data_IF_723974587152
#
_entry.id   IF_723974587152
#
_cell.length_a   1.000
_cell.length_b   1.000
_cell.length_c   1.000
_cell.angle_alpha   90.00
_cell.angle_beta   90.00
_cell.angle_gamma   90.00
#
_symmetry.space_group_name_H-M   'P 1'
#
loop_
_entity.id
_entity.type
_entity.pdbx_description
1 polymer ?
#
# COMPACT_ATOMS: atom_id res chain seq x y z
N UNK A 1 17.37 -35.29 -22.55
CA UNK A 1 18.07 -34.81 -20.85
C UNK A 1 16.33 -34.68 -20.04
N UNK A 2 15.92 -35.67 -19.94
CA UNK A 2 14.54 -35.38 -19.10
C UNK A 2 14.37 -34.22 -18.04
N UNK A 3 13.45 -33.59 -18.50
CA UNK A 3 12.83 -32.27 -17.59
C UNK A 3 11.38 -32.77 -16.78
N UNK A 4 12.04 -32.73 -15.28
CA UNK A 4 10.94 -33.04 -14.75
C UNK A 4 10.41 -31.63 -14.02
N UNK A 5 9.23 -31.51 -14.52
CA UNK A 5 8.11 -30.16 -13.79
C UNK A 5 8.03 -30.33 -12.46
N UNK A 6 8.74 -28.96 -11.69
CA UNK A 6 8.93 -29.38 -9.87
C UNK A 6 7.77 -28.05 -9.88
N UNK A 7 7.08 -27.28 -10.52
CA UNK A 7 6.60 -26.48 -10.19
C UNK A 7 5.97 -25.66 -11.46
N UNK A 8 4.64 -25.24 -11.37
CA UNK A 8 4.10 -24.38 -12.41
C UNK A 8 3.29 -22.84 -11.55
N UNK A 9 3.59 -21.47 -11.74
CA UNK A 9 3.16 -20.55 -11.30
C UNK A 9 2.82 -19.35 -12.15
N UNK A 10 2.40 -18.65 -11.73
CA UNK A 10 1.77 -17.53 -12.93
C UNK A 10 2.54 -16.16 -12.52
N UNK A 11 2.78 -15.07 -12.86
CA UNK A 11 3.00 -13.93 -13.03
C UNK A 11 2.40 -12.83 -13.53
N UNK A 12 2.28 -11.91 -13.40
CA UNK A 12 1.29 -10.61 -14.41
C UNK A 12 2.69 -10.02 -15.22
N UNK A 13 1.54 -9.99 -16.19
CA UNK A 13 2.99 -9.32 -17.34
C UNK A 13 2.07 -8.42 -17.74
N UNK A 14 2.49 -6.82 -17.47
CA UNK A 14 2.32 -5.60 -18.14
C UNK A 14 2.53 -5.66 -19.43
N UNK A 15 1.64 -5.81 -20.75
CA UNK A 15 2.02 -5.47 -21.49
C UNK A 15 1.34 -4.00 -22.12
N UNK A 16 2.30 -3.48 -22.97
CA UNK A 16 2.02 -1.88 -23.54
C UNK A 16 0.50 -2.12 -24.15
N UNK A 17 -0.76 -1.23 -24.05
CA UNK A 17 -1.70 -1.29 -24.23
C UNK A 17 -2.14 0.39 -25.43
N UNK A 18 -2.68 -0.23 -26.61
CA UNK A 18 -2.64 0.90 -27.48
C UNK A 18 -3.27 2.05 -27.18
N UNK A 19 -4.45 2.36 -25.76
CA UNK A 19 -4.87 3.37 -24.63
C UNK A 19 -3.87 3.63 -24.20
N UNK A 20 -2.76 3.60 -23.74
CA UNK A 20 -1.71 3.80 -22.67
C UNK A 20 -0.72 5.15 -23.72
N UNK A 21 -0.78 4.66 -25.05
CA UNK A 21 -0.07 5.92 -25.94
C UNK A 21 -0.79 6.33 -26.36
N UNK A 22 -2.36 6.51 -26.34
CA UNK A 22 -3.27 7.99 -26.20
C UNK A 22 -2.90 8.76 -25.39
N UNK A 23 -2.80 8.10 -24.41
CA UNK A 23 -2.97 8.81 -23.29
C UNK A 23 -1.77 9.38 -22.12
N UNK A 24 -0.23 8.93 -23.27
CA UNK A 24 1.14 9.67 -22.67
C UNK A 24 1.28 10.73 -22.31
N UNK A 25 0.80 11.78 -22.85
CA UNK A 25 0.65 12.57 -22.63
C UNK A 25 0.45 13.49 -21.52
N UNK A 26 -0.45 12.97 -21.66
CA UNK A 26 -1.55 13.45 -20.40
C UNK A 26 -1.03 12.92 -18.57
N UNK A 27 -0.32 11.69 -18.95
CA UNK A 27 0.75 11.27 -17.67
C UNK A 27 1.83 11.84 -17.47
N UNK A 28 2.67 12.81 -18.58
CA UNK A 28 3.74 13.07 -18.66
C UNK A 28 3.25 14.40 -17.63
N UNK A 29 2.22 14.99 -18.22
CA UNK A 29 1.83 16.25 -17.70
C UNK A 29 1.50 16.28 -15.94
N UNK A 30 0.70 14.88 -15.40
CA UNK A 30 0.52 14.19 -14.57
C UNK A 30 1.88 14.65 -13.50
N UNK A 31 2.33 13.70 -14.54
CA UNK A 31 3.81 13.67 -13.46
C UNK A 31 4.95 15.08 -13.20
N UNK A 32 4.48 15.64 -13.94
CA UNK A 32 5.56 17.05 -14.21
C UNK A 32 4.64 17.74 -12.93
N UNK A 33 3.25 17.84 -13.02
CA UNK A 33 2.70 18.26 -11.55
C UNK A 33 2.82 18.14 -10.67
N UNK A 34 2.71 16.84 -10.41
CA UNK A 34 3.62 15.75 -8.98
C UNK A 34 4.65 16.67 -8.41
N UNK A 35 5.84 16.11 -9.63
CA UNK A 35 6.89 16.84 -8.93
C UNK A 35 6.50 18.34 -8.87
N UNK A 36 6.62 19.35 -9.05
CA UNK A 36 5.54 20.45 -9.03
C UNK A 36 5.97 20.85 -7.62
N UNK A 37 4.14 19.79 -7.21
CA UNK A 37 3.55 19.37 -5.88
C UNK A 37 4.82 18.89 -5.12
N UNK A 38 5.24 18.10 -5.40
CA UNK A 38 6.00 17.40 -4.30
C UNK A 38 7.29 18.34 -4.04
N UNK A 39 8.39 18.97 -4.83
CA UNK A 39 8.67 20.37 -4.81
C UNK A 39 8.27 21.57 -3.91
N UNK A 40 7.00 21.90 -3.87
CA UNK A 40 6.46 22.88 -3.38
C UNK A 40 5.95 22.17 -2.03
N UNK A 41 5.41 21.40 -1.95
CA UNK A 41 5.36 20.79 -0.97
C UNK A 41 6.73 20.62 0.44
N UNK A 42 7.45 20.11 -0.41
CA UNK A 42 9.37 19.89 0.31
C UNK A 42 9.73 21.86 0.77
N UNK A 43 9.28 22.70 -0.21
CA UNK A 43 9.52 23.89 0.32
C UNK A 43 8.77 24.58 1.24
N UNK A 44 7.80 24.54 1.53
CA UNK A 44 6.29 25.21 2.46
C UNK A 44 6.80 24.45 3.82
N UNK A 45 7.27 22.94 3.97
CA UNK A 45 7.21 21.96 5.14
C UNK A 45 9.00 22.50 5.58
N UNK A 46 10.04 22.48 4.41
CA UNK A 46 11.51 22.70 5.22
C UNK A 46 11.74 24.23 5.28
N UNK A 47 10.77 24.91 5.50
CA UNK A 47 10.74 26.55 5.38
C UNK A 47 10.24 27.02 6.98
N UNK A 48 8.65 26.26 6.39
CA UNK A 48 7.81 26.80 7.87
C UNK A 48 8.13 25.65 9.05
N UNK A 49 8.41 24.25 8.70
CA UNK A 49 8.48 23.80 10.22
C UNK A 49 10.47 23.43 10.25
N UNK A 50 11.01 23.57 9.60
CA UNK A 50 12.28 23.44 9.99
C UNK A 50 13.15 24.41 10.02
N UNK A 51 12.49 25.62 9.82
CA UNK A 51 13.58 26.92 9.46
C UNK A 51 14.81 27.23 8.49
N UNK A 52 14.75 25.79 7.29
CA UNK A 52 16.10 25.67 6.51
C UNK A 52 15.19 26.68 5.80
N UNK A 53 15.99 27.68 5.47
CA UNK A 53 15.91 28.47 4.01
C UNK A 53 16.40 27.72 2.88
N UNK A 54 15.73 28.02 1.50
CA UNK A 54 16.53 27.31 0.28
C UNK A 54 17.80 28.05 0.04
N UNK A 55 19.33 26.91 0.54
CA UNK A 55 20.52 27.18 -0.29
C UNK A 55 20.91 27.91 -1.61
N UNK A 56 19.89 27.81 -2.45
CA UNK A 56 19.83 28.49 -3.83
C UNK A 56 19.22 29.16 -4.15
N UNK A 57 19.35 30.45 -4.46
CA UNK A 57 18.35 31.59 -4.84
C UNK A 57 17.90 31.40 -6.18
N UNK A 58 18.63 31.02 -7.11
CA UNK A 58 18.28 30.32 -8.57
C UNK A 58 17.61 29.90 -8.79
N UNK A 59 17.34 28.65 -7.84
CA UNK A 59 16.16 27.94 -8.15
C UNK A 59 14.70 27.96 -7.71
N UNK A 60 14.68 29.00 -6.27
CA UNK A 60 13.64 30.25 -6.16
C UNK A 60 13.04 31.23 -7.72
N UNK A 61 14.00 31.74 -7.87
CA UNK A 61 13.75 32.43 -9.24
C UNK A 61 13.05 31.85 -10.70
N UNK A 62 13.92 30.77 -10.94
CA UNK A 62 13.14 29.46 -11.60
C UNK A 62 11.84 29.04 -11.25
N UNK A 63 11.67 28.86 -10.46
CA UNK A 63 10.64 28.59 -10.03
C UNK A 63 8.77 28.98 -9.44
N UNK A 64 10.08 30.85 -9.05
CA UNK A 64 8.91 31.83 -9.46
C UNK A 64 8.78 32.23 -10.78
N UNK A 65 9.31 32.13 -12.06
CA UNK A 65 9.17 32.54 -13.30
C UNK A 65 8.03 31.74 -13.44
N UNK A 66 8.25 29.81 -13.43
CA UNK A 66 7.33 28.96 -13.73
C UNK A 66 6.06 29.51 -13.03
N UNK A 67 6.23 29.86 -11.51
CA UNK A 67 4.55 30.21 -11.05
C UNK A 67 4.09 31.28 -11.69
N UNK A 68 4.36 32.10 -12.01
CA UNK A 68 4.16 33.17 -13.09
C UNK A 68 3.40 32.89 -14.00
N UNK A 69 4.54 32.42 -15.43
CA UNK A 69 3.71 31.18 -16.15
C UNK A 69 2.10 30.68 -16.08
N UNK A 70 2.55 30.04 -15.28
CA UNK A 70 1.47 28.80 -15.08
C UNK A 70 0.33 29.53 -14.02
N UNK A 71 0.63 30.71 -13.80
CA UNK A 71 -0.70 31.24 -13.13
C UNK A 71 -1.12 32.04 -13.94
N UNK A 72 -0.87 32.73 -15.55
CA UNK A 72 -1.37 33.55 -16.25
C UNK A 72 -2.10 32.63 -17.40
N UNK A 73 -1.38 31.41 -17.92
CA UNK A 73 -1.97 30.42 -18.61
C UNK A 73 -3.67 29.77 -17.16
N UNK A 74 -3.12 29.46 -16.66
CA UNK A 74 -4.65 29.56 -15.06
C UNK A 74 -5.87 30.96 -15.55
N UNK A 75 -5.23 31.75 -15.66
CA UNK A 75 -6.48 32.45 -15.66
C UNK A 75 -7.05 32.76 -16.99
N UNK A 76 -6.31 32.43 -18.55
CA UNK A 76 -6.47 32.43 -19.56
C UNK A 76 -7.44 31.25 -19.54
N UNK A 77 -7.42 30.18 -19.04
CA UNK A 77 -8.02 28.95 -19.43
C UNK A 77 -9.56 28.82 -18.21
N UNK A 78 -9.52 29.76 -16.91
CA UNK A 78 -10.20 29.76 -16.27
C UNK A 78 -11.65 29.20 -16.01
N UNK A 79 -12.16 29.69 -17.35
CA UNK A 79 -14.03 28.76 -17.90
C UNK A 79 -13.62 27.33 -18.10
N UNK A 80 -12.76 26.82 -18.64
CA UNK A 80 -11.91 25.34 -19.29
C UNK A 80 -11.90 24.65 -17.93
N UNK A 81 -11.40 25.08 -16.71
CA UNK A 81 -10.63 24.13 -16.26
C UNK A 81 -11.50 23.15 -15.42
N UNK A 82 -12.60 23.51 -15.44
CA UNK A 82 -13.64 22.43 -15.12
C UNK A 82 -13.82 21.25 -16.18
N UNK A 83 -13.78 21.83 -17.16
CA UNK A 83 -13.63 20.39 -18.29
C UNK A 83 -12.58 19.80 -18.26
N UNK A 84 -11.28 20.31 -18.40
CA UNK A 84 -10.18 19.69 -18.23
C UNK A 84 -10.43 19.42 -17.31
N UNK A 85 -10.57 19.08 -15.87
CA UNK A 85 -10.46 18.83 -14.87
C UNK A 85 -12.06 16.65 -14.77
N UNK A 86 -12.64 17.46 -15.45
CA UNK A 86 -13.73 16.35 -16.01
C UNK A 86 -13.16 15.30 -16.86
N UNK A 87 -12.36 15.94 -17.71
CA UNK A 87 -12.16 15.11 -19.07
C UNK A 87 -10.79 14.30 -18.18
N UNK A 88 -9.70 14.88 -17.68
CA UNK A 88 -9.02 14.01 -16.70
C UNK A 88 -9.60 13.15 -16.05
N UNK A 89 -10.35 13.46 -15.10
CA UNK A 89 -11.02 12.34 -14.43
C UNK A 89 -11.37 11.15 -15.07
N UNK A 90 -12.63 11.92 -16.39
CA UNK A 90 -12.67 10.49 -17.10
C UNK A 90 -11.54 9.70 -17.38
N UNK A 91 -10.62 10.02 -18.15
CA UNK A 91 -9.45 9.54 -19.00
C UNK A 91 -8.95 8.58 -17.67
N UNK A 92 -8.73 9.31 -16.42
CA UNK A 92 -8.09 8.53 -15.13
C UNK A 92 -8.99 7.17 -14.87
N UNK A 93 -10.23 7.35 -14.55
CA UNK A 93 -11.31 6.43 -14.54
C UNK A 93 -11.28 4.62 -15.36
N UNK A 94 -11.14 5.59 -17.03
CA UNK A 94 -10.87 4.46 -18.03
C UNK A 94 -9.59 3.81 -17.95
N UNK A 95 -8.67 4.57 -17.27
CA UNK A 95 -7.17 3.89 -17.56
C UNK A 95 -7.38 3.18 -15.99
N UNK A 96 -7.91 3.18 -14.87
CA UNK A 96 -7.68 2.43 -13.89
C UNK A 96 -8.77 0.47 -14.33
N UNK A 97 -9.92 1.39 -14.93
CA UNK A 97 -11.06 0.56 -15.36
C UNK A 97 -10.86 -0.70 -15.81
N UNK A 98 -9.85 0.00 -17.28
CA UNK A 98 -8.92 -0.79 -17.82
C UNK A 98 -7.68 -1.71 -17.55
N UNK A 99 -7.15 -1.03 -16.86
CA UNK A 99 -5.69 -1.70 -16.40
C UNK A 99 -6.43 -3.02 -15.23
N UNK A 100 -7.28 -2.88 -14.03
CA UNK A 100 -8.00 -3.65 -13.47
C UNK A 100 -8.84 -4.52 -14.28
N UNK A 101 -9.31 -4.49 -15.31
CA UNK A 101 -10.07 -5.49 -15.99
C UNK A 101 -9.07 -6.50 -16.95
N UNK A 102 -7.88 -5.79 -17.38
CA UNK A 102 -6.47 -6.47 -17.43
C UNK A 102 -5.83 -7.54 -16.49
N UNK A 103 -5.87 -7.05 -15.69
CA UNK A 103 -5.40 -7.57 -14.39
C UNK A 103 -5.56 -8.85 -13.71
N UNK A 104 -7.13 -8.64 -13.78
CA UNK A 104 -8.17 -10.14 -13.41
C UNK A 104 -8.50 -11.21 -14.11
N UNK A 105 -8.31 -10.72 -16.22
CA UNK A 105 -8.14 -11.48 -17.39
C UNK A 105 -7.04 -12.27 -17.04
N UNK A 106 -6.93 -13.54 -17.37
CA UNK A 106 -5.90 -14.21 -17.65
C UNK A 106 -5.09 -13.74 -18.69
N UNK A 107 -5.51 -12.71 -19.59
CA UNK A 107 -4.69 -12.64 -20.72
C UNK A 107 -3.50 -11.86 -20.19
N UNK A 108 -3.40 -11.20 -19.59
CA UNK A 108 -1.81 -10.64 -18.86
C UNK A 108 -1.05 -11.33 -17.79
N UNK A 109 -1.13 -12.78 -17.57
CA UNK A 109 -0.95 -13.76 -17.02
C UNK A 109 0.80 -14.27 -17.84
N UNK A 110 1.25 -14.26 -17.24
CA UNK A 110 2.62 -15.75 -18.04
C UNK A 110 2.73 -16.69 -17.44
N UNK A 111 3.01 -17.89 -17.55
CA UNK A 111 3.37 -18.91 -16.63
C UNK A 111 4.85 -18.95 -16.43
N UNK A 112 4.76 -19.48 -15.42
CA UNK A 112 6.50 -19.44 -14.75
C UNK A 112 6.83 -21.24 -14.54
N UNK A 113 7.55 -22.09 -14.96
CA UNK A 113 7.63 -22.51 -14.92
C UNK A 113 8.94 -23.41 -14.34
N UNK A 114 9.22 -24.05 -13.40
CA UNK A 114 10.31 -24.46 -12.57
C UNK A 114 10.74 -26.19 -13.09
N UNK A 115 11.80 -26.26 -14.11
CA UNK A 115 12.33 -27.76 -14.26
C UNK A 115 13.62 -28.08 -13.28
N UNK A 116 13.40 -29.44 -13.21
CA UNK A 116 14.47 -30.32 -12.54
C UNK A 116 15.27 -31.08 -13.73
N UNK A 117 16.19 -30.19 -14.23
CA UNK A 117 17.52 -31.08 -15.69
C UNK A 117 18.43 -31.71 -14.58
N UNK A 118 19.16 -33.37 -14.70
CA UNK A 118 20.14 -33.52 -14.09
C UNK A 118 20.27 -33.64 -12.64
N UNK A 119 19.04 -33.93 -12.32
CA UNK A 119 19.07 -34.05 -10.69
C UNK A 119 19.68 -33.23 -9.57
N UNK A 120 20.38 -31.89 -10.30
CA UNK A 120 20.58 -30.99 -9.28
C UNK A 120 20.73 -29.22 -10.06
N UNK A 121 20.22 -29.38 -11.16
CA UNK A 121 20.21 -28.09 -11.59
C UNK A 121 18.58 -27.91 -12.23
N UNK A 122 18.40 -26.43 -11.61
CA UNK A 122 16.66 -25.89 -11.65
C UNK A 122 17.06 -24.65 -12.97
N UNK A 123 15.80 -25.01 -13.67
CA UNK A 123 16.14 -23.99 -14.59
C UNK A 123 14.68 -23.02 -14.41
N UNK A 124 14.24 -21.75 -14.54
CA UNK A 124 12.92 -21.00 -14.62
C UNK A 124 12.93 -20.71 -15.99
N UNK A 125 11.67 -21.23 -15.93
CA UNK A 125 11.08 -21.05 -17.59
C UNK A 125 10.08 -20.05 -17.48
N UNK A 126 9.87 -18.43 -18.58
CA UNK A 126 8.83 -17.97 -18.82
C UNK A 126 8.14 -18.14 -19.84
N UNK A 127 6.64 -18.37 -20.34
CA UNK A 127 5.73 -18.34 -21.28
C UNK A 127 5.39 -17.55 -21.42
N UNK A 128 5.63 -16.42 -22.13
CA UNK A 128 4.93 -14.89 -22.97
C UNK A 128 3.31 -15.82 -23.88
N UNK A 129 2.65 -14.96 -23.30
CA UNK A 129 1.15 -14.89 -23.99
C UNK A 129 1.48 -14.77 -25.49
N UNK A 130 0.89 -15.58 -25.93
CA UNK A 130 1.20 -16.25 -27.24
C UNK A 130 1.63 -16.62 -28.36
N UNK A 131 3.20 -16.80 -27.57
CA UNK A 131 4.21 -17.58 -28.43
C UNK A 131 4.33 -19.20 -27.51
N UNK A 132 4.79 -20.05 -28.62
CA UNK A 132 5.10 -21.40 -28.02
C UNK A 132 6.02 -21.47 -27.60
N UNK A 133 7.03 -20.53 -27.59
CA UNK A 133 8.29 -20.92 -27.57
C UNK A 133 8.57 -20.41 -25.34
N UNK A 134 9.28 -21.02 -24.31
CA UNK A 134 9.31 -20.84 -23.65
C UNK A 134 11.07 -20.03 -23.58
N UNK A 135 10.69 -19.26 -22.58
CA UNK A 135 12.43 -18.49 -22.23
C UNK A 135 13.05 -18.80 -21.26
N UNK A 136 14.24 -19.18 -21.18
CA UNK A 136 14.81 -19.64 -19.70
C UNK A 136 15.30 -18.38 -19.48
N UNK A 137 15.17 -18.23 -17.98
CA UNK A 137 15.15 -17.07 -17.16
C UNK A 137 16.28 -16.80 -16.05
N UNK A 138 16.31 -18.22 -15.73
CA UNK A 138 16.82 -18.40 -14.66
C UNK A 138 17.46 -20.06 -14.31
N UNK A 139 18.75 -19.99 -14.15
CA UNK A 139 19.21 -21.58 -13.64
C UNK A 139 20.38 -21.21 -12.75
N UNK A 140 20.41 -22.32 -11.91
CA UNK A 140 20.57 -22.48 -10.23
C UNK A 140 20.43 -23.71 -10.09
N UNK A 141 21.60 -23.90 -9.15
CA UNK A 141 21.31 -25.49 -8.42
C UNK A 141 20.56 -25.24 -6.73
N UNK A 142 20.28 -26.99 -7.01
CA UNK A 142 19.44 -26.64 -5.45
C UNK A 142 19.84 -26.16 -4.01
N UNK A 143 21.27 -26.55 -4.11
CA UNK A 143 22.29 -25.77 -3.35
C UNK A 143 22.04 -24.53 -3.05
N UNK A 144 21.67 -23.59 -3.97
CA UNK A 144 22.06 -22.49 -3.97
C UNK A 144 20.75 -21.54 -3.61
N UNK A 145 19.78 -22.43 -3.50
CA UNK A 145 18.73 -21.65 -2.80
C UNK A 145 18.59 -21.73 -1.10
N UNK A 146 18.41 -20.50 -0.87
CA UNK A 146 18.61 -20.10 0.09
C UNK A 146 17.33 -19.96 1.18
N UNK A 147 16.15 -19.14 0.91
CA UNK A 147 15.33 -19.33 1.24
C UNK A 147 13.73 -18.88 0.33
N UNK A 148 12.64 -18.78 0.81
CA UNK A 148 11.68 -18.92 0.21
C UNK A 148 10.65 -17.69 0.39
N UNK A 149 10.89 -16.94 -0.03
CA UNK A 149 10.35 -15.20 0.50
C UNK A 149 8.99 -15.27 -0.32
N UNK A 150 7.90 -14.85 0.87
CA UNK A 150 6.53 -14.01 0.52
C UNK A 150 6.36 -13.00 1.00
N UNK A 151 6.22 -11.94 -0.38
CA UNK A 151 6.34 -10.35 -0.23
C UNK A 151 5.04 -10.01 -0.82
N UNK A 152 4.86 -8.91 -0.05
CA UNK A 152 2.95 -7.91 -0.13
C UNK A 152 3.55 -7.11 -0.88
N UNK A 153 3.29 -6.62 -2.35
CA UNK A 153 3.38 -5.82 -3.27
C UNK A 153 2.01 -4.90 -3.83
N UNK A 154 2.32 -3.48 -3.97
CA UNK A 154 1.57 -2.91 -4.62
C UNK A 154 1.22 -3.02 -5.81
N UNK A 155 0.27 -3.75 -6.75
CA UNK A 155 -0.25 -3.99 -7.64
C UNK A 155 -0.39 -2.78 -8.43
N UNK A 156 0.82 -1.86 -9.22
CA UNK A 156 0.66 -0.80 -9.62
C UNK A 156 0.24 -1.02 -11.42
N UNK A 157 -1.08 -0.51 -11.99
CA UNK A 157 -1.63 -0.47 -13.22
C UNK A 157 -2.16 0.76 -13.99
N UNK A 158 -2.10 0.85 -14.87
CA UNK A 158 -2.45 1.59 -16.12
C UNK A 158 -1.26 2.49 -16.35
N UNK A 159 -1.56 3.40 -16.81
CA UNK A 159 -0.41 4.10 -17.37
C UNK A 159 -0.13 5.32 -16.72
N UNK A 160 -1.22 5.67 -15.70
CA UNK A 160 -1.00 6.52 -14.59
C UNK A 160 -0.05 5.86 -13.50
N UNK A 161 0.35 4.97 -13.22
CA UNK A 161 0.94 3.84 -12.20
C UNK A 161 0.11 3.23 -11.04
N UNK A 162 -1.33 3.72 -11.11
CA UNK A 162 -2.02 4.20 -10.18
C UNK A 162 -2.07 2.22 -8.95
N UNK A 163 -2.14 2.36 -7.86
CA UNK A 163 -2.45 1.11 -6.79
C UNK A 163 -3.85 0.41 -7.34
N UNK A 164 -3.96 -0.50 -8.03
CA UNK A 164 -4.90 -1.16 -8.36
C UNK A 164 -5.29 -2.03 -7.30
N UNK A 165 -4.40 -3.22 -6.60
CA UNK A 165 -4.75 -3.94 -5.27
C UNK A 165 -3.61 -4.11 -4.80
N UNK A 166 -3.68 -5.12 -4.19
CA UNK A 166 -2.18 -5.40 -3.35
C UNK A 166 -2.35 -7.65 -3.75
N UNK A 167 -0.86 -7.30 -3.62
CA UNK A 167 -0.17 -8.78 -4.44
C UNK A 167 0.22 -9.58 -3.69
N UNK A 168 0.25 -10.88 -3.05
CA UNK A 168 1.26 -11.95 -2.71
C UNK A 168 1.92 -12.33 -3.81
N UNK A 169 3.10 -12.25 -3.37
CA UNK A 169 4.40 -12.47 -4.58
C UNK A 169 5.14 -13.58 -3.96
N UNK A 170 5.32 -14.92 -4.44
CA UNK A 170 6.37 -15.65 -3.67
C UNK A 170 7.64 -16.12 -4.60
N UNK A 171 8.48 -15.61 -4.32
CA UNK A 171 9.63 -15.64 -4.63
C UNK A 171 11.11 -16.43 -4.00
N UNK A 172 12.00 -16.91 -4.83
CA UNK A 172 13.00 -17.78 -4.71
C UNK A 172 14.72 -16.99 -4.47
N UNK A 173 14.86 -16.56 -2.97
CA UNK A 173 16.53 -15.73 -2.78
C UNK A 173 17.40 -17.10 -2.73
N UNK A 174 18.61 -16.86 -4.03
CA UNK A 174 19.52 -17.51 -3.58
C UNK A 174 20.60 -17.01 -3.27
N UNK A 175 21.77 -17.45 -2.43
CA UNK A 175 22.85 -17.15 -1.43
C UNK A 175 23.70 -16.10 -2.19
N UNK A 176 23.78 -15.99 -3.30
CA UNK A 176 24.84 -14.94 -4.24
C UNK A 176 23.45 -13.27 -4.01
N UNK A 177 22.95 -13.54 -3.64
CA UNK A 177 21.59 -12.18 -3.43
C UNK A 177 20.74 -11.81 -4.72
N UNK A 178 20.57 -13.03 -5.85
CA UNK A 178 20.02 -13.06 -6.57
C UNK A 178 18.42 -13.73 -6.22
N UNK A 179 17.01 -13.22 -7.00
CA UNK A 179 16.05 -13.47 -6.37
C UNK A 179 15.47 -13.46 -7.57
N UNK A 180 14.25 -14.37 -7.63
CA UNK A 180 13.13 -14.96 -8.71
C UNK A 180 11.59 -15.15 -8.66
N UNK A 181 10.98 -13.99 -8.99
CA UNK A 181 9.66 -14.16 -8.98
C UNK A 181 9.27 -15.58 -9.50
N UNK A 182 8.24 -16.29 -9.21
CA UNK A 182 7.58 -17.90 -9.08
C UNK A 182 6.09 -18.17 -9.36
N UNK A 183 5.52 -16.94 -8.52
CA UNK A 183 3.75 -16.90 -8.52
C UNK A 183 3.37 -15.48 -7.32
N UNK A 184 1.99 -15.47 -8.28
CA UNK A 184 2.02 -14.42 -7.60
C UNK A 184 0.24 -14.43 -7.61
N UNK A 185 0.07 -14.41 -6.18
CA UNK A 185 -1.68 -14.78 -5.67
C UNK A 185 -2.27 -13.57 -5.03
N UNK A 186 -3.14 -12.87 -5.18
CA UNK A 186 -4.42 -11.74 -4.28
C UNK A 186 -4.65 -12.59 -2.83
N UNK A 187 -4.69 -13.86 -2.57
CA UNK A 187 -4.77 -14.17 -1.34
C UNK A 187 -3.60 -15.07 -0.19
N UNK A 188 -3.42 -14.58 0.28
CA UNK A 188 -1.67 -14.92 1.41
C UNK A 188 -1.90 -16.21 1.81
N UNK A 189 -3.24 -17.04 1.96
CA UNK A 189 -2.93 -18.56 1.93
C UNK A 189 -2.73 -19.51 0.91
N UNK A 190 -2.60 -18.68 -0.25
CA UNK A 190 -2.54 -19.63 -1.29
C UNK A 190 -0.97 -18.87 -1.81
N UNK A 191 -0.28 -18.30 -1.69
CA UNK A 191 1.17 -18.23 -1.60
C UNK A 191 1.44 -18.98 -0.61
N UNK A 192 1.57 -18.81 0.95
CA UNK A 192 1.82 -19.76 1.89
C UNK A 192 1.64 -21.41 1.35
N UNK A 193 0.69 -21.37 0.51
CA UNK A 193 0.63 -22.81 0.02
C UNK A 193 1.74 -23.26 -1.29
N UNK A 194 1.56 -22.19 -2.05
CA UNK A 194 2.53 -22.26 -3.20
C UNK A 194 4.53 -22.27 -2.26
N UNK A 195 4.68 -21.60 -1.52
CA UNK A 195 6.15 -21.45 -0.44
C UNK A 195 5.91 -22.61 0.07
N UNK A 196 4.90 -23.31 0.53
CA UNK A 196 5.43 -24.22 1.39
C UNK A 196 5.34 -25.71 0.58
N UNK A 197 5.37 -25.34 -0.35
CA UNK A 197 5.55 -26.93 -1.72
C UNK A 197 6.69 -26.30 -2.25
N UNK A 198 7.50 -25.35 -2.49
CA UNK A 198 8.88 -24.97 -3.33
C UNK A 198 9.58 -25.35 -2.06
N UNK A 199 9.14 -24.34 -0.44
CA UNK A 199 10.42 -25.16 0.82
C UNK A 199 10.48 -26.81 0.47
N UNK A 200 9.66 -27.39 0.92
CA UNK A 200 9.43 -28.70 0.48
C UNK A 200 10.29 -29.38 0.10
N UNK A 201 10.14 -28.65 -1.29
CA UNK A 201 10.90 -29.49 -2.13
C UNK A 201 12.48 -28.81 -1.98
N UNK A 202 12.83 -27.88 -2.11
CA UNK A 202 14.55 -27.28 -2.07
C UNK A 202 15.08 -27.57 -0.69
N UNK A 203 13.96 -28.04 0.72
CA UNK A 203 14.23 -28.23 1.96
C UNK A 203 14.96 -26.56 2.15
N UNK A 204 14.49 -25.47 2.16
CA UNK A 204 14.20 -24.07 1.99
C UNK A 204 13.85 -23.48 3.60
N UNK A 205 13.71 -22.59 4.28
CA UNK A 205 12.92 -21.28 5.02
C UNK A 205 12.41 -21.05 4.08
N UNK A 206 11.01 -20.43 4.51
CA UNK A 206 9.95 -19.42 4.30
C UNK A 206 10.19 -18.02 5.79
N UNK A 207 9.74 -17.43 4.56
CA UNK A 207 10.78 -15.67 5.12
C UNK A 207 9.20 -14.91 4.56
N UNK A 208 8.59 -14.45 5.23
CA UNK A 208 7.73 -13.67 5.09
C UNK A 208 8.70 -12.07 4.82
N UNK A 209 8.60 -11.52 3.57
CA UNK A 209 9.36 -10.60 3.74
C UNK A 209 8.65 -8.87 4.91
N UNK A 210 9.59 -7.95 5.44
CA UNK A 210 9.21 -6.59 6.09
C UNK A 210 8.26 -7.87 7.55
N UNK A 211 8.83 -8.91 7.30
CA UNK A 211 7.87 -9.03 8.90
C UNK A 211 8.61 -9.62 10.05
N UNK A 212 7.97 -9.46 11.08
CA UNK A 212 8.60 -9.00 12.49
C UNK A 212 7.31 -9.98 13.35
N UNK A 213 8.38 -10.42 14.33
CA UNK A 213 7.34 -11.92 15.25
C UNK A 213 8.29 -12.07 16.45
N UNK A 214 8.23 -13.77 16.37
CA UNK A 214 8.84 -14.75 17.23
C UNK A 214 9.38 -16.30 16.91
N UNK A 215 9.03 -16.15 15.68
CA UNK A 215 9.04 -17.35 14.76
C UNK A 215 9.95 -17.18 13.27
N UNK A 216 10.18 -19.09 12.81
CA UNK A 216 11.14 -18.23 11.83
C UNK A 216 10.68 -18.00 10.45
N UNK A 217 9.21 -17.59 10.26
CA UNK A 217 8.74 -17.65 9.32
C UNK A 217 8.86 -15.75 9.21
N UNK A 218 9.38 -14.93 9.74
CA UNK A 218 9.64 -13.74 10.10
C UNK A 218 11.04 -13.25 9.77
N UNK A 219 11.11 -11.97 8.90
CA UNK A 219 12.64 -11.61 8.61
C UNK A 219 13.45 -10.79 9.97
N UNK A 220 12.46 -10.12 10.72
CA UNK A 220 13.05 -10.06 11.73
C UNK A 220 12.42 -10.26 13.49
N UNK A 221 13.01 -10.77 14.20
CA UNK A 221 12.23 -10.87 15.30
C UNK A 221 12.28 -9.69 16.42
N UNK A 222 11.11 -9.53 17.55
CA UNK A 222 10.42 -8.47 17.85
C UNK A 222 11.50 -8.61 19.17
N UNK A 223 12.18 -7.10 19.43
CA UNK A 223 13.37 -7.77 20.72
C UNK A 223 12.02 -7.14 21.90
N UNK A 224 12.18 -8.39 22.88
CA UNK A 224 11.36 -8.10 24.28
C UNK A 224 11.83 -6.30 24.75
N UNK A 225 12.93 -5.93 24.80
CA UNK A 225 13.19 -4.96 25.19
C UNK A 225 12.25 -3.56 24.49
N UNK A 226 12.53 -3.54 23.06
CA UNK A 226 11.61 -2.81 22.49
C UNK A 226 10.20 -2.54 22.98
N UNK A 227 9.46 -3.92 23.21
CA UNK A 227 8.49 -4.19 23.15
C UNK A 227 8.02 -3.64 24.69
N UNK A 228 8.98 -3.84 25.74
CA UNK A 228 8.28 -3.03 27.31
C UNK A 228 8.32 -1.57 26.94
N UNK A 229 9.70 -1.14 26.25
CA UNK A 229 9.08 0.32 26.08
C UNK A 229 8.26 0.92 25.38
N UNK A 230 7.77 0.38 24.20
CA UNK A 230 6.45 0.45 22.94
C UNK A 230 4.95 0.15 24.41
N UNK A 231 5.06 -0.53 25.24
CA UNK A 231 4.14 -0.81 25.91
C UNK A 231 3.88 0.52 26.96
N UNK A 232 5.10 1.14 27.44
CA UNK A 232 5.21 2.41 28.51
C UNK A 232 4.59 3.57 27.81
N UNK A 233 5.24 3.64 26.58
CA UNK A 233 4.98 4.64 25.63
C UNK A 233 3.54 5.22 25.25
N UNK A 234 3.14 4.01 24.66
CA UNK A 234 1.68 3.87 23.43
C UNK A 234 1.01 3.14 24.03
N UNK A 235 0.30 2.34 25.27
CA UNK A 235 -0.62 1.65 25.97
C UNK A 235 -1.78 1.77 25.82
N UNK A 236 -2.40 3.51 25.62
CA UNK A 236 -3.30 3.80 25.23
C UNK A 236 -4.52 3.62 24.05
N UNK A 237 -3.24 3.71 23.32
CA UNK A 237 -3.57 3.20 21.41
C UNK A 237 -4.36 1.49 21.49
N UNK A 238 -4.24 0.86 21.97
CA UNK A 238 -4.61 -0.43 22.01
C UNK A 238 -5.37 -1.34 23.91
N UNK A 239 -6.22 -1.67 23.81
CA UNK A 239 -6.78 -2.20 25.40
C UNK A 239 -6.61 -3.54 25.14
N UNK A 240 -6.83 -3.94 26.34
CA UNK A 240 -6.76 -5.46 26.60
C UNK A 240 -7.55 -5.29 27.78
N UNK A 241 -8.58 -6.47 27.77
CA UNK A 241 -9.34 -6.95 28.84
C UNK A 241 -9.37 -8.60 28.89
N UNK A 242 -9.17 -8.73 29.85
CA UNK A 242 -9.07 -10.78 29.84
C UNK A 242 -10.05 -10.20 30.99
N UNK A 243 -11.05 -11.28 30.81
CA UNK A 243 -11.88 -12.06 31.40
C UNK A 243 -11.80 -14.05 31.37
N UNK A 244 -12.27 -14.07 32.48
CA UNK A 244 -11.93 -15.83 32.65
C UNK A 244 -12.02 -16.77 31.99
N UNK A 245 -13.29 -16.24 30.92
CA UNK A 245 -13.26 -17.22 29.49
C UNK A 245 -13.21 -16.50 28.78
N UNK A 246 -12.62 -15.36 28.52
CA UNK A 246 -12.74 -14.49 27.14
C UNK A 246 -11.73 -13.64 27.32
N UNK A 247 -10.65 -13.38 26.55
CA UNK A 247 -9.80 -12.06 26.24
C UNK A 247 -10.13 -11.58 24.93
N UNK A 248 -10.97 -9.63 25.33
CA UNK A 248 -10.96 -9.01 24.21
C UNK A 248 -9.96 -7.57 24.02
N UNK A 249 -9.32 -7.94 22.79
CA UNK A 249 -8.30 -6.78 22.29
C UNK A 249 -8.84 -5.91 21.29
N UNK A 250 -8.57 -4.68 21.77
CA UNK A 250 -9.40 -3.58 20.69
C UNK A 250 -8.45 -2.22 20.51
N UNK A 251 -8.25 -1.79 18.85
CA UNK A 251 -8.02 -0.36 18.87
C UNK A 251 -8.80 0.43 19.51
N UNK A 252 -7.95 2.01 20.10
CA UNK A 252 -8.47 3.26 20.80
C UNK A 252 -8.04 4.16 20.17
N UNK A 253 -9.03 5.12 19.54
CA UNK A 253 -8.51 6.44 19.04
C UNK A 253 -8.21 7.31 20.24
N UNK A 254 -7.21 7.80 20.20
CA UNK A 254 -6.19 8.83 20.64
C UNK A 254 -6.05 10.05 19.73
N UNK A 255 -5.82 10.75 21.01
CA UNK A 255 -5.50 12.50 20.30
C UNK A 255 -4.68 12.31 19.81
N UNK A 256 -2.98 12.21 20.41
CA UNK A 256 -1.81 11.36 19.64
C UNK A 256 -1.89 10.87 18.31
N UNK A 257 -3.01 10.42 18.43
CA UNK A 257 -3.64 9.59 16.54
C UNK A 257 -4.09 10.55 15.61
N UNK A 258 -4.71 11.48 15.94
CA UNK A 258 -5.36 12.64 15.03
C UNK A 258 -4.11 13.12 14.78
N UNK A 259 -3.13 13.92 15.25
CA UNK A 259 -2.33 14.05 13.94
C UNK A 259 -1.57 13.40 12.65
N UNK A 260 -1.26 12.26 13.74
CA UNK A 260 -1.23 11.02 12.28
C UNK A 260 -2.24 11.12 11.75
N UNK A 261 -3.50 11.28 11.73
CA UNK A 261 -4.27 11.36 10.88
C UNK A 261 -4.55 12.24 9.99
N UNK A 262 -4.18 13.76 11.09
CA UNK A 262 -4.36 14.98 10.08
C UNK A 262 -3.57 14.57 9.07
N UNK A 263 -2.57 14.25 9.15
CA UNK A 263 -1.23 14.02 8.50
C UNK A 263 -1.03 12.82 7.34
N UNK A 264 -1.45 12.01 7.39
CA UNK A 264 -2.23 10.81 6.65
C UNK A 264 -3.77 11.57 5.38
N UNK A 265 -4.41 12.43 5.74
CA UNK A 265 -5.52 12.50 5.37
C UNK A 265 -5.00 13.92 4.52
N UNK A 266 -4.00 14.92 4.70
CA UNK A 266 -3.22 15.54 3.94
C UNK A 266 -2.53 15.05 2.60
N UNK A 267 -1.87 13.53 3.34
CA UNK A 267 -0.45 13.25 2.44
C UNK A 267 -1.75 12.22 1.24
N UNK A 268 -2.62 11.80 1.64
CA UNK A 268 -3.97 11.50 0.91
C UNK A 268 -4.33 12.58 -0.30
N UNK A 269 -5.07 13.77 0.78
CA UNK A 269 -6.48 14.34 -0.14
C UNK A 269 -6.02 15.66 -0.02
N UNK A 270 -4.49 15.68 0.32
CA UNK A 270 -3.96 17.38 0.81
C UNK A 270 -3.51 17.37 -0.77
N UNK A 271 -3.13 16.84 -1.66
CA UNK A 271 -3.37 17.62 -3.02
C UNK A 271 -4.53 17.76 -3.38
N UNK A 272 -5.72 17.79 -3.70
CA UNK A 272 -6.48 17.86 -3.83
C UNK A 272 -7.09 19.45 -3.63
N UNK A 273 -7.09 19.08 -2.60
CA UNK A 273 -7.28 20.53 -1.32
C UNK A 273 -6.10 21.48 -1.72
N UNK A 274 -4.89 21.26 -2.02
CA UNK A 274 -3.97 22.00 -2.64
C UNK A 274 -4.36 22.84 -4.30
N UNK A 275 -4.01 22.02 -5.19
CA UNK A 275 -4.65 22.11 -6.27
C UNK A 275 -6.20 22.82 -5.99
N UNK A 276 -7.11 22.92 -5.54
CA UNK A 276 -8.28 23.72 -5.29
C UNK A 276 -7.30 24.78 -4.70
N UNK A 277 -7.06 25.43 -3.57
CA UNK A 277 -6.41 26.54 -3.12
C UNK A 277 -5.66 27.18 -4.11
N UNK A 278 -4.76 26.59 -4.56
CA UNK A 278 -3.66 27.02 -5.66
C UNK A 278 -3.84 27.44 -6.60
N UNK A 279 -5.20 26.50 -7.33
CA UNK A 279 -5.49 26.99 -8.81
C UNK A 279 -6.33 28.57 -8.19
N UNK A 280 -7.21 28.70 -7.34
CA UNK A 280 -7.52 29.42 -6.91
C UNK A 280 -6.60 30.99 -6.82
N UNK A 281 -6.24 30.86 -6.00
CA UNK A 281 -4.43 31.97 -5.94
C UNK A 281 -4.18 31.83 -7.28
N UNK A 282 -3.44 30.78 -8.21
CA UNK A 282 -2.76 31.33 -9.41
C UNK A 282 -3.42 32.19 -10.36
N UNK A 283 -4.94 31.81 -10.70
CA UNK A 283 -5.92 32.26 -11.56
C UNK A 283 -5.74 33.73 -10.98
N UNK A 284 -6.10 33.93 -9.62
CA UNK A 284 -6.06 35.68 -9.03
C UNK A 284 -4.95 36.73 -9.52
N UNK A 285 -4.10 35.66 -9.59
CA UNK A 285 -2.32 36.45 -9.25
C UNK A 285 -2.16 36.20 -11.16
N UNK A 286 -2.83 35.53 -11.31
CA UNK A 286 -2.61 35.54 -13.20
C UNK A 286 -3.34 36.26 -13.85
N UNK A 287 -4.71 37.07 -13.68
CA UNK A 287 -5.47 38.05 -13.83
C UNK A 287 -4.59 39.20 -13.35
N UNK A 288 -4.19 39.80 -12.10
CA UNK A 288 -3.03 40.45 -12.07
C UNK A 288 -1.97 40.95 -12.60
N UNK A 289 -1.49 39.63 -13.16
CA UNK A 289 -0.17 39.61 -14.08
C UNK A 289 -0.41 39.82 -15.56
N UNK A 290 -1.41 39.58 -15.85
CA UNK A 290 -2.43 40.30 -17.07
C UNK A 290 -2.70 41.60 -17.03
N UNK A 291 -3.38 41.91 -16.22
CA UNK A 291 -3.59 43.29 -15.94
C UNK A 291 -2.79 44.32 -16.11
N UNK A 292 -1.31 43.70 -15.19
CA UNK A 292 0.22 44.65 -15.55
C UNK A 292 0.64 44.75 -17.23
N UNK A 293 0.13 43.49 -18.00
CA UNK A 293 0.69 43.57 -18.68
C UNK A 293 -0.16 44.35 -19.67
N UNK A 294 -1.53 44.30 -19.64
CA UNK A 294 -2.39 45.11 -20.54
C UNK A 294 -1.90 47.28 -19.99
N UNK A 295 -2.00 46.77 -19.34
CA UNK A 295 -0.98 48.77 -18.57
C UNK A 295 0.27 48.62 -19.42
N UNK A 296 0.78 48.14 -19.27
CA UNK A 296 2.62 48.03 -19.82
C UNK A 296 2.08 48.11 -21.02
N UNK A 297 1.23 47.48 -21.88
CA UNK A 297 0.53 47.52 -23.54
C UNK A 297 -0.24 49.04 -23.79
N UNK A 298 -0.69 49.53 -23.23
CA UNK A 298 -1.05 50.75 -23.32
C UNK A 298 -2.64 50.37 -23.22
N UNK A 299 -3.03 49.20 -22.89
CA UNK A 299 -4.39 48.72 -22.78
C UNK A 299 -5.40 48.89 -21.93
N UNK A 300 -5.24 49.20 -20.76
CA UNK A 300 -5.37 49.96 -19.82
C UNK A 300 -4.58 50.55 -18.87
N UNK A 301 -5.48 51.34 -17.68
CA UNK A 301 -4.99 52.57 -17.15
C UNK A 301 -4.97 53.07 -16.08
N UNK A 302 -5.27 51.45 -15.35
CA UNK A 302 -5.56 51.04 -13.69
C UNK A 302 -5.22 49.59 -13.77
N UNK A 303 -4.28 49.31 -12.68
CA UNK A 303 -4.15 48.43 -12.15
C UNK A 303 -5.35 48.12 -10.55
N UNK A 304 -5.98 47.21 -10.90
CA UNK A 304 -6.61 46.53 -9.77
C UNK A 304 -6.11 45.45 -8.85
N UNK A 305 -5.61 45.88 -7.72
CA UNK A 305 -5.43 44.82 -6.44
C UNK A 305 -6.61 44.83 -5.71
N UNK A 306 -6.76 43.66 -5.82
CA UNK A 306 -8.01 42.77 -4.63
C UNK A 306 -6.88 42.78 -3.22
N UNK A 307 -7.56 42.96 -2.53
CA UNK A 307 -7.35 42.21 -1.30
C UNK A 307 -6.60 41.03 -1.09
N UNK A 308 -5.39 40.78 -0.34
CA UNK A 308 -4.90 39.34 -0.32
C UNK A 308 -5.75 38.38 0.09
N UNK A 309 -6.66 38.85 1.47
CA UNK A 309 -7.08 37.80 2.08
C UNK A 309 -8.42 37.66 0.70
N UNK A 310 -9.39 38.75 0.30
CA UNK A 310 -10.43 38.09 -0.52
C UNK A 310 -9.65 37.17 -1.65
N UNK A 311 -7.94 36.89 -2.18
CA UNK A 311 -7.77 35.63 -2.70
C UNK A 311 -7.75 33.98 -2.13
N UNK A 312 -8.10 34.14 -1.17
CA UNK A 312 -7.83 33.32 -0.26
C UNK A 312 -9.44 32.99 -0.28
N UNK A 313 -10.46 33.53 -0.64
CA UNK A 313 -11.63 33.52 -0.27
C UNK A 313 -12.33 32.96 -1.74
N UNK A 314 -12.66 31.39 -1.35
CA UNK A 314 -13.36 30.67 -3.04
C UNK A 314 -14.36 31.86 -3.15
N UNK A 315 -14.02 31.86 -4.71
CA UNK A 315 -15.55 32.67 -5.21
C UNK A 315 -17.02 31.42 -4.69
N UNK A 316 -17.50 32.22 -4.30
CA UNK A 316 -18.63 31.08 -3.86
C UNK A 316 -20.10 30.92 -4.74
N UNK A 317 -19.25 30.66 -5.86
CA UNK A 317 -20.13 30.48 -7.38
C UNK A 317 -20.38 28.22 -6.73
N UNK A 318 -22.07 28.19 -7.25
CA UNK A 318 -21.98 26.90 -6.58
C UNK A 318 -21.36 25.83 -7.30
N UNK A 319 -20.54 25.95 -8.40
CA UNK A 319 -19.35 25.51 -9.34
C UNK A 319 -17.99 25.01 -8.16
N UNK A 320 -17.64 25.76 -7.41
CA UNK A 320 -16.86 25.76 -6.26
C UNK A 320 -16.79 24.97 -5.12
N UNK A 321 -18.37 25.21 -4.99
CA UNK A 321 -19.25 24.52 -3.87
C UNK A 321 -19.33 23.09 -4.18
N UNK A 322 -19.23 22.63 -5.53
CA UNK A 322 -18.87 21.01 -5.54
C UNK A 322 -17.68 20.60 -5.61
N UNK A 323 -16.56 20.96 -6.07
CA UNK A 323 -15.46 20.89 -5.76
C UNK A 323 -15.27 20.46 -4.21
N UNK A 324 -15.61 21.60 -3.36
CA UNK A 324 -15.41 21.49 -1.98
C UNK A 324 -16.39 20.36 -1.10
N UNK A 325 -17.38 19.84 -1.82
CA UNK A 325 -17.92 18.88 -1.42
C UNK A 325 -17.46 17.47 -1.49
N UNK A 326 -16.94 17.43 -2.73
CA UNK A 326 -15.87 16.53 -3.09
C UNK A 326 -15.08 16.13 -2.58
N UNK A 327 -14.59 17.13 -1.88
CA UNK A 327 -12.86 16.93 -0.76
C UNK A 327 -12.93 17.02 0.55
N UNK A 328 -14.66 17.42 0.55
CA UNK A 328 -15.09 16.90 1.96
C UNK A 328 -15.55 15.67 1.84
N UNK A 329 -16.08 14.84 0.93
CA UNK A 329 -16.41 14.07 1.09
C UNK A 329 -15.35 12.94 0.98
N UNK A 330 -14.38 13.23 0.62
CA UNK A 330 -12.95 12.35 0.09
C UNK A 330 -12.66 12.31 1.65
N UNK A 331 -12.56 13.54 2.17
CA UNK A 331 -12.28 13.80 3.52
C UNK A 331 -13.18 12.78 5.00
N UNK A 332 -14.20 12.84 4.88
CA UNK A 332 -15.12 12.11 5.25
C UNK A 332 -15.14 10.52 4.98
N UNK A 333 -14.91 9.96 4.09
CA UNK A 333 -14.80 8.75 3.36
C UNK A 333 -13.14 8.26 4.61
N UNK A 334 -12.07 8.96 4.05
CA UNK A 334 -11.05 8.57 4.19
C UNK A 334 -10.96 8.51 5.76
N UNK A 335 -11.31 9.78 6.43
CA UNK A 335 -11.57 9.94 7.88
C UNK A 335 -12.03 8.60 8.49
N UNK A 336 -13.33 8.12 7.93
CA UNK A 336 -14.25 6.86 8.47
C UNK A 336 -13.30 5.66 8.48
N UNK A 337 -12.73 5.24 7.09
CA UNK A 337 -12.18 4.60 7.28
C UNK A 337 -10.58 4.20 7.81
N UNK A 338 -10.12 5.34 8.71
CA UNK A 338 -8.43 5.26 9.02
C UNK A 338 -9.34 5.28 10.53
N UNK A 339 -10.58 5.55 11.30
CA UNK A 339 -11.32 5.55 12.50
C UNK A 339 -11.86 4.32 13.00
N UNK A 340 -11.79 3.62 11.89
CA UNK A 340 -12.48 1.99 12.33
C UNK A 340 -11.20 1.28 13.33
N UNK A 341 -12.94 0.96 13.91
CA UNK A 341 -12.35 0.35 15.51
C UNK A 341 -12.09 -1.11 15.19
N UNK A 342 -10.66 -1.86 15.35
CA UNK A 342 -10.53 -3.42 15.49
C UNK A 342 -10.92 -3.89 16.43
N UNK A 343 -11.80 -4.85 16.60
CA UNK A 343 -12.02 -5.31 17.41
C UNK A 343 -11.44 -7.36 18.14
N UNK A 344 -10.67 -7.57 18.57
CA UNK A 344 -10.56 -9.49 18.07
C UNK A 344 -11.36 -9.89 19.93
N UNK A 345 -11.52 -11.19 19.74
CA UNK A 345 -12.57 -11.27 20.89
C UNK A 345 -11.72 -13.00 20.64
N UNK A 346 -10.69 -13.53 22.06
CA UNK A 346 -10.15 -14.83 22.06
C UNK A 346 -10.93 -15.80 23.01
N UNK A 347 -11.58 -16.70 22.76
CA UNK A 347 -11.64 -17.80 23.53
C UNK A 347 -10.69 -19.00 23.64
N UNK A 348 -11.03 -19.96 24.20
CA UNK A 348 -10.49 -21.60 24.27
C UNK A 348 -11.19 -21.90 22.56
N UNK A 349 -12.09 -21.75 22.44
CA UNK A 349 -12.16 -22.73 21.15
C UNK A 349 -12.21 -21.36 19.83
N UNK A 350 -12.31 -20.41 19.66
CA UNK A 350 -12.91 -19.76 18.18
C UNK A 350 -11.58 -18.23 18.88
N UNK A 351 -10.98 -17.95 17.55
CA UNK A 351 -10.61 -16.31 17.63
C UNK A 351 -11.35 -15.86 16.71
N UNK A 352 -12.28 -14.70 16.95
CA UNK A 352 -13.12 -13.52 16.15
C UNK A 352 -12.10 -12.54 16.04
N UNK A 353 -12.49 -12.24 14.72
CA UNK A 353 -12.23 -10.34 14.47
C UNK A 353 -13.36 -9.70 13.92
N UNK A 354 -13.44 -8.34 14.06
CA UNK A 354 -14.44 -7.83 14.01
C UNK A 354 -13.61 -6.11 13.61
N UNK A 355 -14.33 -5.60 12.78
CA UNK A 355 -14.48 -4.28 12.42
C UNK A 355 -15.84 -3.28 12.57
N UNK A 356 -15.88 -2.36 12.99
CA UNK A 356 -17.00 -1.88 13.15
C UNK A 356 -18.52 -2.48 13.83
N UNK A 357 -17.88 -3.53 14.95
CA UNK A 357 -19.17 -4.61 15.39
C UNK A 357 -19.60 -5.80 14.14
N UNK A 358 -18.98 -5.35 12.99
CA UNK A 358 -18.84 -6.34 11.68
C UNK A 358 -17.95 -7.48 12.08
N UNK A 359 -18.39 -9.07 12.36
CA UNK A 359 -17.47 -9.93 12.12
C UNK A 359 -16.78 -10.21 10.51
N UNK A 360 -15.61 -10.04 10.68
CA UNK A 360 -14.91 -10.21 9.48
C UNK A 360 -14.42 -11.56 8.93
N UNK A 361 -13.92 -12.55 10.39
CA UNK A 361 -13.07 -13.01 10.14
C UNK A 361 -13.58 -13.88 11.77
N UNK A 362 -13.15 -15.89 11.25
CA UNK A 362 -13.31 -16.43 12.71
C UNK A 362 -12.59 -17.63 12.35
N UNK A 363 -11.82 -18.36 12.91
CA UNK A 363 -10.88 -19.37 13.44
C UNK A 363 -10.77 -20.03 14.71
N UNK A 364 -10.70 -21.13 14.43
CA UNK A 364 -10.54 -21.82 15.88
C UNK A 364 -9.10 -21.47 16.65
N UNK A 365 -9.42 -21.41 17.73
CA UNK A 365 -7.50 -21.17 18.25
C UNK A 365 -6.75 -22.36 18.38
N UNK A 366 -7.14 -23.62 18.14
CA UNK A 366 -6.42 -24.60 18.05
C UNK A 366 -5.84 -24.63 17.11
N UNK A 367 -6.74 -23.75 16.23
CA UNK A 367 -5.91 -24.05 14.80
C UNK A 367 -5.04 -23.16 14.47
N UNK A 368 -4.36 -21.84 15.23
CA UNK A 368 -3.71 -20.93 14.99
C UNK A 368 -2.51 -21.51 15.12
N UNK A 369 -1.36 -21.91 14.22
CA UNK A 369 0.13 -21.91 14.30
C UNK A 369 0.71 -20.84 15.14
N UNK A 370 0.92 -19.80 14.06
CA UNK A 370 1.62 -18.64 14.07
C UNK A 370 0.84 -17.42 13.88
N UNK A 371 1.56 -16.33 14.80
CA UNK A 371 1.27 -14.99 13.90
C UNK A 371 2.22 -13.81 14.47
N UNK A 372 2.02 -13.36 13.21
CA UNK A 372 3.19 -11.82 13.00
C UNK A 372 3.02 -11.06 12.28
N UNK A 373 2.98 -9.64 12.81
CA UNK A 373 2.98 -8.56 12.24
C UNK A 373 4.31 -7.96 10.36
N UNK A 374 3.43 -7.16 9.41
CA UNK A 374 3.91 -7.55 8.10
C UNK A 374 3.68 -5.96 8.07
N UNK A 375 5.25 -5.13 8.14
CA UNK A 375 5.25 -3.44 8.18
C UNK A 375 5.80 -3.16 6.96
N UNK A 376 4.18 -3.32 5.53
CA UNK A 376 4.73 -2.21 4.76
C UNK A 376 4.09 -1.19 4.79
N UNK A 377 3.49 -0.73 3.61
CA UNK A 377 2.80 1.19 3.37
C UNK A 377 1.30 0.85 4.70
N UNK A 378 0.56 -0.05 5.08
CA UNK A 378 -0.14 0.05 6.48
C UNK A 378 0.40 -0.90 6.91
N UNK A 379 0.94 -1.21 8.31
CA UNK A 379 1.18 -2.13 9.08
C UNK A 379 0.11 -3.37 9.29
N UNK A 380 -0.09 -4.55 9.65
CA UNK A 380 -0.99 -5.83 9.49
C UNK A 380 -0.43 -7.08 10.39
N UNK A 381 -1.51 -7.73 11.02
CA UNK A 381 -0.85 -8.91 11.99
C UNK A 381 -1.29 -10.12 10.72
N UNK A 382 -0.73 -10.92 10.34
CA UNK A 382 -1.18 -12.42 9.63
C UNK A 382 -1.48 -13.39 10.72
N UNK A 383 -2.42 -14.28 11.40
CA UNK A 383 -2.59 -15.40 11.32
C UNK A 383 -2.86 -16.48 10.66
N UNK A 384 -1.97 -17.47 11.02
CA UNK A 384 -1.97 -18.55 10.15
C UNK A 384 -2.09 -19.67 11.21
N UNK A 385 -3.18 -20.43 10.36
CA UNK A 385 -3.96 -21.43 11.26
C UNK A 385 -3.50 -22.84 9.98
N UNK A 386 -3.97 -23.60 10.48
CA UNK A 386 -3.57 -25.09 9.49
C UNK A 386 -4.07 -24.97 8.40
N UNK A 387 -5.83 -24.57 7.95
CA UNK A 387 -6.19 -24.36 6.56
C UNK A 387 -6.76 -22.87 6.29
N UNK A 388 -6.12 -22.43 7.08
CA UNK A 388 -6.21 -21.14 6.94
C UNK A 388 -5.77 -19.69 7.31
N UNK A 389 -5.56 -18.47 6.50
CA UNK A 389 -4.98 -16.92 6.99
C UNK A 389 -5.53 -15.98 7.50
N UNK A 390 -5.87 -15.42 8.16
CA UNK A 390 -6.53 -14.16 8.82
C UNK A 390 -5.71 -13.17 9.13
N UNK A 391 -6.00 -12.25 8.21
CA UNK A 391 -5.57 -10.69 8.02
C UNK A 391 -6.16 -9.65 8.57
N UNK A 392 -5.56 -9.24 9.61
CA UNK A 392 -5.71 -8.03 10.41
C UNK A 392 -5.43 -6.61 9.68
N UNK A 393 -6.03 -6.06 8.99
CA UNK A 393 -5.11 -5.33 7.51
C UNK A 393 -5.57 -3.27 8.50
N UNK A 394 -4.47 -2.88 7.99
CA UNK A 394 -4.71 -1.61 8.07
C UNK A 394 -4.33 -0.80 9.19
N UNK A 395 -3.45 -1.16 9.80
CA UNK A 395 -3.59 -0.16 11.37
C UNK A 395 -2.62 0.95 11.01
N UNK A 396 -3.15 2.04 12.08
CA UNK A 396 -2.40 3.14 11.61
C UNK A 396 -1.03 3.59 11.97
N UNK A 397 -0.11 2.63 12.58
CA UNK A 397 1.02 2.95 12.90
C UNK A 397 1.77 1.75 13.41
N UNK A 398 3.35 1.25 13.28
CA UNK A 398 3.77 0.07 13.26
C UNK A 398 3.60 -0.29 14.66
N UNK A 399 3.53 0.78 15.58
CA UNK A 399 3.67 0.95 17.01
C UNK A 399 2.53 -0.18 17.62
N UNK A 400 1.17 0.44 16.92
CA UNK A 400 -0.16 -0.10 17.28
C UNK A 400 0.15 -1.32 16.86
N UNK A 401 -0.06 -1.66 15.89
CA UNK A 401 0.41 -3.18 15.28
C UNK A 401 0.86 -4.11 16.10
N UNK A 402 2.42 -3.63 16.71
CA UNK A 402 3.42 -4.49 17.30
C UNK A 402 2.71 -4.64 18.66
N UNK A 403 2.41 -3.74 19.05
CA UNK A 403 1.56 -3.81 20.60
C UNK A 403 0.31 -4.00 20.66
N UNK A 404 -0.46 -4.35 19.63
CA UNK A 404 -1.71 -5.38 19.18
C UNK A 404 -1.41 -6.76 19.01
N UNK A 405 -0.35 -7.09 18.05
CA UNK A 405 0.16 -8.25 18.03
C UNK A 405 1.19 -8.95 19.34
N UNK A 406 1.49 -8.63 19.86
CA UNK A 406 2.02 -8.83 21.53
C UNK A 406 1.41 -9.01 22.35
N UNK A 407 0.03 -8.84 22.69
CA UNK A 407 -1.00 -8.65 23.04
C UNK A 407 -2.25 -10.28 22.52
N UNK A 408 -1.70 -10.21 21.58
CA UNK A 408 -2.63 -11.33 20.26
C UNK A 408 -1.61 -12.67 20.82
N UNK A 409 -0.56 -12.49 20.80
CA UNK A 409 0.63 -13.60 21.32
C UNK A 409 0.83 -14.11 22.66
N UNK A 410 0.43 -12.96 23.50
CA UNK A 410 0.60 -13.72 24.94
C UNK A 410 -1.26 -14.31 24.98
N UNK A 411 -2.39 -13.88 24.34
CA UNK A 411 -3.75 -14.02 24.77
C UNK A 411 -3.41 -15.74 23.87
N UNK A 412 -3.31 -15.82 22.82
CA UNK A 412 -2.81 -17.67 22.26
C UNK A 412 -2.06 -18.33 22.74
N UNK A 413 -1.22 -17.75 23.66
CA UNK A 413 -0.50 -18.38 24.38
C UNK A 413 -0.84 -19.23 25.99
N UNK A 414 -1.53 -18.43 26.40
CA UNK A 414 -2.55 -18.81 27.43
C UNK A 414 -3.01 -19.88 27.43
N UNK A 415 -4.52 -19.09 25.96
CA UNK A 415 -5.23 -20.13 25.95
C UNK A 415 -5.25 -21.74 25.06
N UNK A 416 -3.71 -21.79 24.54
CA UNK A 416 -3.44 -22.86 24.11
C UNK A 416 -2.62 -23.99 24.88
N UNK A 417 -2.34 -23.42 25.92
CA UNK A 417 -1.49 -23.76 26.75
C UNK A 417 -2.63 -24.40 28.26
N UNK A 418 -3.77 -23.94 27.70
CA UNK A 418 -5.09 -24.86 28.68
C UNK A 418 -5.81 -25.57 28.39
N UNK A 419 -5.09 -26.18 26.70
CA UNK A 419 -6.36 -27.01 25.84
C UNK A 419 -5.22 -28.01 25.94
N UNK A 420 -6.56 -29.41 26.49
CA UNK A 420 -5.56 -31.17 26.74
C UNK A 420 -4.81 -31.21 25.39
N UNK A 421 -3.27 -31.15 25.41
CA UNK A 421 -2.67 -32.08 24.35
C UNK A 421 -3.45 -33.20 23.62
N UNK A 422 -3.56 -32.76 22.32
CA UNK A 422 -4.02 -34.21 21.49
C UNK A 422 -3.33 -35.43 21.80
N UNK A 423 -3.36 -36.29 22.10
CA UNK A 423 -3.34 -37.67 22.40
C UNK A 423 -3.09 -38.43 20.89
N UNK A 424 -1.89 -37.92 19.94
CA UNK A 424 -1.34 -38.31 18.91
C UNK A 424 -0.95 -40.09 18.95
N UNK A 425 -1.56 -40.81 18.71
CA UNK A 425 -1.31 -42.12 18.45
C UNK A 425 -0.46 -43.09 19.28
N UNK A 426 -1.35 -43.77 20.09
CA UNK A 426 -0.55 -45.16 20.82
C UNK A 426 -1.50 -46.13 20.03
N UNK A 427 -1.11 -46.48 18.97
CA UNK A 427 -1.35 -47.74 18.10
C UNK A 427 -0.93 -48.82 19.13
N UNK A 428 -1.68 -49.42 19.60
CA UNK A 428 -1.49 -50.76 20.27
C UNK A 428 -1.51 -51.88 19.38
N UNK A 429 0.15 -52.61 19.71
CA UNK A 429 0.72 -53.60 19.18
C UNK A 429 -0.19 -54.94 19.38
N UNK A 430 -0.99 -54.89 18.67
CA UNK A 430 -1.81 -56.30 19.04
C UNK A 430 -1.27 -57.65 18.14
N UNK A 431 -0.04 -57.90 19.20
CA UNK A 431 0.07 -59.37 19.12
C UNK A 431 -0.89 -60.56 19.76
N UNK A 432 -1.32 -61.27 18.48
CA UNK A 432 -1.57 -62.57 18.14
C UNK A 432 -2.01 -63.01 16.91
#
# INVERSE_FOLDING_TARGET
MSKKLIFQGTTTYVSEHWYAKVIFPLVEVKKLLQTIYEFLLHLIWSELIYGKKLDNELDSLVAFFIFCLLSLLGYYFRDYVQIIIIVFFIIWYLDCWFAKHQYFQKNSKIDIYLYEIDKNKIIGCLSLPKTTTQSVFASFSLEEVNYISIIKLPLLGGTFQEILDEVWQTEIYLYNGKHFVVDENLFPHESLVTAKKLANYFKADIIFAHSQGKHSYVEQELNPIFLSHLFNQNSGGVRYQKNSRKIHIYTQWQWSNSWNFLKRLFEKAGFFVFIIIMSGFMIKWGGLLNNIILVIRGKDDIIYLSSPLQWLIPNWHWRNILEFVVVLGVFIYQGWQLSRVKHIYITKYYLKFFIDNKMINKIKTSDIKISFVINNSYPEILIIGENKVVNITKFQQENIAQIFWSYLDEALKTFQQQQPKRLDNQVPEEKD
#
